data_IF_789839772853
#
_entry.id   IF_789839772853
#
_cell.length_a   1.000
_cell.length_b   1.000
_cell.length_c   1.000
_cell.angle_alpha   90.00
_cell.angle_beta   90.00
_cell.angle_gamma   90.00
#
_symmetry.space_group_name_H-M   'P 1'
#
loop_
_entity.id
_entity.type
_entity.pdbx_description
1 polymer ?
#
# COMPACT_ATOMS: atom_id res chain seq x y z
N UNK A 1 -24.58 -24.79 -26.70
CA UNK A 1 -23.98 -25.40 -26.85
C UNK A 1 -22.49 -24.85 -25.59
N UNK A 2 -23.01 -25.70 -23.85
CA UNK A 2 -21.61 -25.53 -23.32
C UNK A 2 -22.77 -26.10 -21.46
N UNK A 3 -23.02 -27.71 -21.99
CA UNK A 3 -22.85 -28.64 -20.73
C UNK A 3 -21.62 -28.57 -20.30
N UNK A 4 -21.58 -28.45 -19.21
CA UNK A 4 -20.29 -29.13 -17.99
C UNK A 4 -19.70 -28.37 -17.21
N UNK A 5 -20.49 -27.84 -15.94
CA UNK A 5 -19.46 -27.30 -14.91
C UNK A 5 -20.21 -28.84 -13.95
N UNK A 6 -19.14 -29.21 -13.40
CA UNK A 6 -19.37 -30.49 -12.72
C UNK A 6 -19.60 -29.92 -11.71
N UNK A 7 -21.49 -30.03 -10.88
CA UNK A 7 -21.72 -29.92 -9.69
C UNK A 7 -20.70 -31.00 -9.13
N UNK A 8 -19.82 -30.52 -7.77
CA UNK A 8 -19.42 -31.70 -7.15
C UNK A 8 -20.12 -31.37 -6.15
N UNK A 9 -21.01 -32.69 -5.94
CA UNK A 9 -21.53 -33.23 -5.27
C UNK A 9 -21.16 -32.93 -3.52
N UNK A 10 -22.21 -32.22 -2.51
CA UNK A 10 -22.27 -32.51 -1.44
C UNK A 10 -21.37 -33.65 -0.66
N UNK A 11 -21.04 -34.71 -1.24
CA UNK A 11 -20.46 -35.55 -0.93
C UNK A 11 -19.42 -35.48 -1.01
N UNK A 12 -18.96 -35.17 -1.89
CA UNK A 12 -16.99 -35.09 -2.46
C UNK A 12 -16.85 -34.11 -1.35
N UNK A 13 -17.04 -32.69 -1.04
CA UNK A 13 -16.95 -31.87 -0.32
C UNK A 13 -17.26 -32.64 1.14
N UNK A 14 -17.84 -33.26 1.57
CA UNK A 14 -17.91 -33.79 3.04
C UNK A 14 -16.68 -35.22 3.62
N UNK A 15 -16.33 -35.38 2.01
CA UNK A 15 -15.26 -36.83 2.24
C UNK A 15 -14.10 -35.72 2.18
N UNK A 16 -14.02 -34.73 0.88
CA UNK A 16 -12.38 -33.99 1.40
C UNK A 16 -12.38 -33.29 2.87
N UNK A 17 -13.48 -32.93 3.68
CA UNK A 17 -13.57 -32.54 5.14
C UNK A 17 -13.56 -33.32 5.78
N UNK A 18 -13.66 -35.00 5.46
CA UNK A 18 -13.72 -35.80 6.43
C UNK A 18 -12.09 -36.25 6.59
N UNK A 19 -11.40 -36.33 5.68
CA UNK A 19 -9.95 -36.58 5.64
C UNK A 19 -8.69 -35.30 5.65
N UNK A 20 -9.32 -33.75 6.29
CA UNK A 20 -8.40 -33.49 7.00
C UNK A 20 -8.44 -33.15 8.14
N UNK A 21 -7.84 -33.36 9.02
CA UNK A 21 -7.81 -33.83 10.31
C UNK A 21 -8.37 -32.12 11.22
N UNK A 22 -8.85 -32.45 12.60
CA UNK A 22 -9.33 -31.43 13.22
C UNK A 22 -8.79 -30.39 13.12
N UNK A 23 -7.44 -30.35 12.84
CA UNK A 23 -6.67 -29.11 13.04
C UNK A 23 -6.73 -28.00 11.62
N UNK A 24 -7.05 -28.88 10.45
CA UNK A 24 -7.52 -28.57 9.41
C UNK A 24 -8.50 -27.75 8.86
N UNK A 25 -9.78 -28.24 9.56
CA UNK A 25 -11.19 -28.27 9.88
C UNK A 25 -11.06 -26.57 10.67
N UNK A 26 -10.19 -26.78 11.63
CA UNK A 26 -10.00 -25.23 12.47
C UNK A 26 -9.79 -23.96 11.54
N UNK A 27 -8.53 -24.56 10.72
CA UNK A 27 -7.71 -23.48 9.92
C UNK A 27 -8.70 -23.02 9.07
N UNK A 28 -9.48 -23.65 8.47
CA UNK A 28 -10.29 -23.04 6.88
C UNK A 28 -11.34 -22.18 7.59
N UNK A 29 -12.07 -22.30 8.81
CA UNK A 29 -13.28 -21.41 9.52
C UNK A 29 -12.42 -20.65 10.15
N UNK A 30 -11.14 -20.63 10.32
CA UNK A 30 -10.55 -19.12 10.70
C UNK A 30 -10.60 -18.33 9.47
N UNK A 31 -9.71 -19.19 8.47
CA UNK A 31 -9.58 -18.00 7.08
C UNK A 31 -10.60 -18.15 6.22
N UNK A 32 -11.54 -18.50 6.49
CA UNK A 32 -13.37 -18.17 6.12
C UNK A 32 -13.83 -17.14 7.07
N UNK A 33 -13.37 -16.98 7.93
CA UNK A 33 -14.31 -15.67 8.90
C UNK A 33 -12.93 -14.43 8.55
N UNK A 34 -12.07 -14.69 8.60
CA UNK A 34 -10.89 -13.96 8.26
C UNK A 34 -11.08 -12.67 7.35
N UNK A 35 -11.31 -13.72 5.87
CA UNK A 35 -11.50 -13.49 4.30
C UNK A 35 -13.29 -12.56 4.37
N UNK A 36 -13.86 -12.99 5.11
CA UNK A 36 -15.45 -12.38 4.89
C UNK A 36 -15.64 -10.62 6.02
N UNK A 37 -14.63 -11.35 7.36
CA UNK A 37 -14.14 -9.61 7.41
C UNK A 37 -13.51 -8.57 7.10
N UNK A 38 -12.99 -9.40 6.51
CA UNK A 38 -11.89 -8.35 5.14
C UNK A 38 -12.64 -7.78 3.69
N UNK A 39 -13.63 -8.30 2.99
CA UNK A 39 -14.63 -8.20 2.39
C UNK A 39 -15.36 -6.99 2.46
N UNK A 40 -16.14 -7.82 4.11
CA UNK A 40 -16.85 -6.59 4.55
C UNK A 40 -16.33 -5.18 4.83
N UNK A 41 -15.04 -4.93 5.57
CA UNK A 41 -14.36 -3.86 5.79
C UNK A 41 -13.97 -2.93 4.54
N UNK A 42 -13.29 -3.65 3.43
CA UNK A 42 -13.37 -3.04 2.14
C UNK A 42 -14.60 -2.89 1.43
N UNK A 43 -16.04 -3.39 1.67
CA UNK A 43 -17.02 -2.93 1.05
C UNK A 43 -17.41 -1.85 2.31
N UNK A 44 -16.97 -1.68 3.18
CA UNK A 44 -17.63 -0.25 4.12
C UNK A 44 -16.79 0.73 3.81
N UNK A 45 -15.45 0.47 3.58
CA UNK A 45 -14.63 1.85 2.91
C UNK A 45 -15.02 2.49 1.51
N UNK A 46 -15.42 1.54 1.09
CA UNK A 46 -16.25 1.61 -0.21
C UNK A 46 -17.34 2.66 -0.32
N UNK A 47 -18.24 2.41 0.59
CA UNK A 47 -19.32 3.33 1.43
C UNK A 47 -18.90 4.95 1.95
N UNK A 48 -17.41 4.87 2.52
CA UNK A 48 -17.36 6.13 3.16
C UNK A 48 -17.31 7.21 2.29
N UNK A 49 -16.51 8.50 2.45
CA UNK A 49 -16.68 9.61 1.62
C UNK A 49 -14.79 10.45 2.16
N UNK A 50 -14.21 10.66 1.51
CA UNK A 50 -13.02 11.59 1.71
C UNK A 50 -13.93 12.79 2.35
N UNK A 51 -13.15 13.78 3.43
CA UNK A 51 -14.01 14.81 3.94
C UNK A 51 -14.06 16.29 3.03
N UNK A 52 -14.78 17.10 2.95
CA UNK A 52 -14.62 18.28 2.60
C UNK A 52 -13.31 18.72 2.01
N UNK A 53 -12.27 19.00 2.97
CA UNK A 53 -11.08 19.57 2.89
C UNK A 53 -10.20 19.16 2.32
N UNK A 54 -10.24 17.25 1.97
CA UNK A 54 -9.40 16.60 1.32
C UNK A 54 -9.04 17.08 -0.03
N UNK A 55 -7.60 16.81 -0.41
CA UNK A 55 -7.26 17.81 -1.72
C UNK A 55 -7.89 16.77 -2.71
N UNK A 56 -8.38 17.26 -4.42
CA UNK A 56 -9.04 17.11 -5.26
C UNK A 56 -7.71 15.21 -5.61
N UNK A 57 -6.39 16.03 -5.59
CA UNK A 57 -5.32 14.61 -6.06
C UNK A 57 -5.37 13.36 -5.22
N UNK A 58 -5.92 13.83 -3.79
CA UNK A 58 -6.30 12.82 -3.10
C UNK A 58 -7.40 11.48 -3.01
N UNK A 59 -8.37 12.89 -3.47
CA UNK A 59 -9.89 12.30 -3.97
C UNK A 59 -9.49 11.23 -4.90
N UNK A 60 -8.95 11.72 -6.31
CA UNK A 60 -8.51 11.03 -7.22
C UNK A 60 -7.76 9.71 -6.67
N UNK A 61 -7.33 10.02 -5.87
CA UNK A 61 -6.32 8.49 -5.36
C UNK A 61 -7.24 7.96 -4.46
N UNK A 62 -7.89 7.87 -3.84
CA UNK A 62 -9.47 7.37 -3.26
C UNK A 62 -10.17 6.69 -4.22
N UNK A 63 -10.64 7.24 -5.44
CA UNK A 63 -11.36 6.47 -6.08
C UNK A 63 -10.70 5.30 -7.21
N UNK A 64 -9.38 5.68 -7.05
CA UNK A 64 -8.71 4.41 -7.95
C UNK A 64 -8.06 3.72 -7.35
N UNK A 65 -8.18 3.42 -6.29
CA UNK A 65 -7.13 2.71 -5.68
C UNK A 65 -7.89 2.38 -4.63
N UNK A 66 -8.56 1.32 -4.23
CA UNK A 66 -9.19 0.59 -3.14
C UNK A 66 -8.91 0.27 -1.93
N UNK A 67 -6.90 0.29 -1.86
CA UNK A 67 -6.18 -0.09 -1.30
C UNK A 67 -5.42 1.08 -0.35
N UNK A 68 -5.85 2.40 -1.24
CA UNK A 68 -5.28 3.97 -0.42
C UNK A 68 -6.48 4.41 0.06
N UNK A 69 -8.10 3.72 0.08
CA UNK A 69 -8.80 4.59 0.70
C UNK A 69 -8.65 5.18 1.96
N UNK A 70 -8.40 4.33 2.52
CA UNK A 70 -8.12 4.23 4.46
C UNK A 70 -7.09 5.76 4.83
N UNK A 71 -5.98 5.50 4.18
CA UNK A 71 -4.96 6.75 3.94
C UNK A 71 -5.97 8.12 3.49
N UNK A 72 -6.85 8.11 2.38
CA UNK A 72 -7.21 9.52 1.92
C UNK A 72 -8.98 9.66 3.21
N UNK A 73 -9.68 8.73 3.56
CA UNK A 73 -10.15 8.78 4.74
C UNK A 73 -9.52 9.42 6.41
N UNK A 74 -8.40 9.49 6.47
CA UNK A 74 -7.53 9.31 7.68
C UNK A 74 -6.92 10.77 7.30
N UNK A 75 -7.11 11.83 6.02
CA UNK A 75 -6.65 13.02 5.88
C UNK A 75 -6.72 13.84 6.83
N UNK A 76 -7.96 13.57 6.76
CA UNK A 76 -8.46 15.40 8.29
C UNK A 76 -7.73 14.97 9.82
N UNK A 77 -7.36 14.32 9.51
CA UNK A 77 -7.34 13.12 11.16
C UNK A 77 -5.13 13.34 11.35
N UNK A 78 -4.52 13.11 10.26
CA UNK A 78 -3.29 12.93 10.08
C UNK A 78 -2.55 13.48 9.16
N UNK A 79 -3.36 14.27 8.17
CA UNK A 79 -2.27 14.99 7.26
C UNK A 79 -1.45 16.43 7.77
N UNK A 80 -1.57 16.29 9.33
CA UNK A 80 -0.44 17.65 9.66
C UNK A 80 0.30 16.60 10.89
N UNK A 81 0.60 15.49 10.78
CA UNK A 81 1.21 14.44 11.51
C UNK A 81 2.68 14.52 11.09
N UNK A 82 3.60 14.41 11.92
CA UNK A 82 5.15 14.13 11.07
C UNK A 82 5.77 13.29 12.32
N UNK A 83 5.53 12.25 11.67
CA UNK A 83 6.25 11.05 12.50
C UNK A 83 7.09 11.29 12.40
N UNK A 84 8.16 10.24 12.81
CA UNK A 84 9.41 9.73 12.97
C UNK A 84 9.56 8.89 11.79
N UNK A 85 10.53 8.97 11.19
CA UNK A 85 10.58 7.80 9.95
C UNK A 85 11.57 6.81 10.70
N UNK A 86 11.03 5.74 11.07
CA UNK A 86 12.35 4.49 11.54
C UNK A 86 12.10 3.48 10.51
N UNK A 87 13.04 3.29 10.05
CA UNK A 87 13.26 2.01 8.78
C UNK A 87 14.34 1.50 9.32
N UNK A 88 15.11 1.08 10.27
CA UNK A 88 16.04 0.10 11.52
C UNK A 88 16.12 -1.04 10.48
N UNK A 89 14.45 -1.50 10.71
CA UNK A 89 14.28 -3.07 10.64
C UNK A 89 14.74 -3.44 9.20
N UNK A 90 14.75 -2.41 8.11
CA UNK A 90 15.11 -2.89 6.74
C UNK A 90 16.39 -3.42 6.46
N UNK A 91 17.43 -2.93 7.61
CA UNK A 91 19.06 -2.57 7.36
C UNK A 91 19.43 -4.28 7.15
N UNK A 92 19.94 -4.44 6.64
CA UNK A 92 20.68 -5.40 6.12
C UNK A 92 19.71 -6.52 5.64
N UNK A 93 18.34 -6.45 5.49
CA UNK A 93 16.82 -7.36 5.28
C UNK A 93 17.72 -8.09 3.42
N UNK A 94 17.52 -9.37 4.11
CA UNK A 94 17.55 -10.06 2.44
C UNK A 94 17.04 -9.91 1.81
N UNK A 95 15.81 -8.88 1.26
CA UNK A 95 14.42 -8.81 0.70
C UNK A 95 14.78 -7.59 0.42
N UNK A 96 14.20 -6.73 -0.84
CA UNK A 96 14.12 -5.09 -0.97
C UNK A 96 12.81 -5.02 -0.10
N UNK A 97 12.74 -3.81 0.29
CA UNK A 97 11.53 -3.32 1.21
C UNK A 97 10.55 -3.36 0.19
N UNK A 98 9.19 -3.46 0.86
CA UNK A 98 8.10 -2.71 0.06
C UNK A 98 7.73 -1.25 0.99
N UNK A 99 7.98 -0.28 0.09
CA UNK A 99 7.58 1.36 0.83
C UNK A 99 6.26 1.90 0.04
N UNK A 100 5.37 1.95 0.46
CA UNK A 100 4.02 2.03 -0.15
C UNK A 100 4.08 3.68 -0.20
N UNK A 101 3.73 4.43 -1.50
CA UNK A 101 3.75 5.91 -1.85
C UNK A 101 2.87 6.48 -0.95
N UNK A 102 1.90 5.86 -0.51
CA UNK A 102 0.35 6.50 0.36
C UNK A 102 0.45 5.61 2.03
N UNK A 103 1.75 5.71 2.67
CA UNK A 103 2.39 5.69 3.67
C UNK A 103 1.77 6.93 4.49
N UNK A 104 0.91 6.61 5.97
CA UNK A 104 1.14 7.87 6.45
C UNK A 104 2.03 8.85 6.74
N UNK A 105 3.45 7.88 7.05
CA UNK A 105 4.24 8.49 7.16
C UNK A 105 5.51 9.99 6.29
N UNK A 106 4.95 9.58 5.27
CA UNK A 106 5.52 10.59 3.75
C UNK A 106 4.29 10.90 3.29
N UNK A 107 3.15 9.76 2.87
CA UNK A 107 2.53 9.90 1.89
C UNK A 107 1.67 11.42 1.68
N UNK A 108 1.73 12.06 3.09
CA UNK A 108 0.73 13.74 3.36
C UNK A 108 1.84 14.55 2.93
N UNK A 109 3.17 14.34 2.57
CA UNK A 109 4.28 15.66 2.57
C UNK A 109 3.93 16.20 0.98
N UNK A 110 4.56 17.42 1.05
CA UNK A 110 5.09 17.60 -0.35
C UNK A 110 6.06 17.31 -0.98
N UNK A 111 5.68 17.13 -2.29
CA UNK A 111 6.47 16.37 -3.43
C UNK A 111 6.83 16.98 -4.42
N UNK A 112 7.48 17.36 -5.19
CA UNK A 112 7.49 17.86 -6.77
C UNK A 112 6.09 18.61 -6.96
N UNK A 113 5.83 19.59 -5.97
CA UNK A 113 4.48 20.53 -6.43
C UNK A 113 3.38 19.51 -5.38
N UNK A 114 2.86 18.57 -5.41
CA UNK A 114 2.21 17.47 -4.94
C UNK A 114 2.12 16.89 -3.77
N UNK A 115 1.11 16.45 -3.25
CA UNK A 115 1.20 15.37 -2.28
C UNK A 115 2.63 14.42 -2.62
N UNK A 116 3.17 13.85 -1.91
CA UNK A 116 3.63 12.62 -2.03
C UNK A 116 3.21 11.19 -2.43
N UNK A 117 2.27 11.02 -2.08
CA UNK A 117 1.22 9.80 -2.46
C UNK A 117 0.96 9.43 -4.03
N UNK A 118 0.45 10.79 -4.62
CA UNK A 118 0.62 10.65 -6.27
C UNK A 118 1.75 10.89 -6.49
N UNK A 119 2.81 11.25 -6.15
CA UNK A 119 4.34 11.92 -6.83
C UNK A 119 5.12 11.10 -6.57
N UNK A 120 5.43 10.53 -5.95
CA UNK A 120 6.56 10.26 -5.11
C UNK A 120 7.28 8.43 -5.29
N UNK A 121 7.07 8.34 -6.90
CA UNK A 121 7.23 7.03 -6.95
C UNK A 121 8.80 6.45 -7.78
N UNK A 122 9.62 7.67 -8.06
CA UNK A 122 10.78 7.61 -8.45
C UNK A 122 12.07 7.59 -6.69
N UNK A 123 11.09 8.73 -5.47
CA UNK A 123 11.96 8.05 -4.35
C UNK A 123 11.91 7.30 -3.43
N UNK A 124 10.31 7.10 -3.48
CA UNK A 124 10.04 5.69 -3.31
C UNK A 124 10.82 4.04 -3.59
N UNK A 125 10.80 4.06 -5.10
CA UNK A 125 12.04 3.20 -5.91
C UNK A 125 13.68 3.00 -5.32
N UNK A 126 13.66 4.21 -5.43
CA UNK A 126 15.44 4.62 -5.01
C UNK A 126 15.26 4.58 -3.64
N UNK A 127 14.50 5.17 -2.59
CA UNK A 127 14.96 4.13 -1.21
C UNK A 127 14.73 2.80 -0.76
N UNK A 128 13.91 2.16 -2.10
CA UNK A 128 13.61 0.42 -1.72
C UNK A 128 15.07 0.14 -2.39
N UNK A 129 15.55 0.68 -3.44
CA UNK A 129 16.84 0.30 -4.03
C UNK A 129 18.01 0.24 -3.11
N UNK A 130 18.37 1.31 -2.92
CA UNK A 130 19.47 2.23 -1.69
C UNK A 130 19.29 1.09 -0.55
N UNK A 131 18.40 0.72 0.43
CA UNK A 131 18.30 0.30 1.58
C UNK A 131 18.78 -1.29 1.03
N UNK A 132 17.91 -1.94 -0.10
CA UNK A 132 18.47 -3.16 -0.45
C UNK A 132 20.00 -3.56 -0.89
N UNK A 133 20.40 -2.39 -1.48
CA UNK A 133 21.79 -2.78 -1.68
C UNK A 133 23.06 -2.07 -1.19
N UNK A 134 22.76 -1.06 -0.20
CA UNK A 134 23.40 -0.48 1.03
C UNK A 134 23.64 -1.53 2.20
N UNK A 135 22.10 -2.09 2.63
CA UNK A 135 22.17 -2.29 3.96
C UNK A 135 21.41 -0.95 4.97
N UNK A 136 21.72 0.44 4.36
CA UNK A 136 21.66 1.30 4.99
C UNK A 136 20.64 1.80 4.60
N UNK A 137 20.00 2.19 6.14
CA UNK A 137 17.88 2.47 6.26
C UNK A 137 17.72 4.37 6.18
N UNK A 138 19.44 4.47 6.09
CA UNK A 138 19.22 6.47 6.65
C UNK A 138 17.90 7.15 5.23
N UNK A 139 17.96 6.66 4.31
CA UNK A 139 17.22 7.12 3.05
C UNK A 139 16.09 6.54 3.41
N UNK A 140 15.18 7.30 3.64
CA UNK A 140 13.88 6.99 3.28
C UNK A 140 13.18 7.42 2.09
N UNK A 141 11.85 7.28 1.85
CA UNK A 141 11.23 7.58 0.82
C UNK A 141 10.90 9.43 0.68
N UNK A 142 11.09 9.94 1.62
CA UNK A 142 10.89 11.28 2.09
C UNK A 142 12.22 11.87 2.22
N UNK A 143 13.39 11.41 2.87
CA UNK A 143 14.47 11.73 2.44
C UNK A 143 15.45 11.62 1.09
N UNK A 144 14.91 10.85 0.21
CA UNK A 144 15.08 10.31 -1.36
C UNK A 144 14.01 11.52 -2.28
N UNK A 145 13.01 11.62 -1.77
CA UNK A 145 12.14 13.18 -1.80
C UNK A 145 12.88 14.29 -1.75
N UNK A 146 13.32 14.41 -0.41
CA UNK A 146 14.44 16.12 0.02
C UNK A 146 15.57 15.72 -1.08
N UNK A 147 16.53 15.18 -1.25
CA UNK A 147 17.64 14.58 -2.50
C UNK A 147 17.24 14.85 -3.83
N UNK A 148 16.09 14.37 -4.09
CA UNK A 148 16.00 14.24 -5.77
C UNK A 148 15.17 15.81 -5.55
N UNK A 149 14.73 16.33 -5.14
CA UNK A 149 14.49 17.94 -4.72
C UNK A 149 15.88 18.69 -4.71
N UNK A 150 16.32 18.56 -4.00
CA UNK A 150 17.82 19.28 -3.80
C UNK A 150 18.76 19.31 -5.23
N UNK A 151 18.96 17.88 -5.59
CA UNK A 151 19.34 17.76 -6.95
C UNK A 151 18.98 18.30 -8.00
N UNK A 152 17.70 18.93 -8.40
CA UNK A 152 17.19 19.08 -9.48
C UNK A 152 16.22 17.98 -10.19
N UNK A 153 16.35 17.17 -9.40
CA UNK A 153 15.47 15.63 -10.03
C UNK A 153 13.72 16.02 -9.81
N UNK A 154 13.48 16.87 -9.17
CA UNK A 154 11.66 17.25 -9.22
C UNK A 154 11.44 18.06 -10.01
N UNK A 155 10.29 17.80 -10.28
CA UNK A 155 9.82 18.36 -11.64
C UNK A 155 8.13 18.60 -10.92
N UNK A 156 7.80 20.08 -10.69
CA UNK A 156 6.39 20.41 -9.75
C UNK A 156 5.57 19.85 -10.90
N UNK A 157 4.34 19.15 -10.79
CA UNK A 157 3.35 18.86 -11.37
C UNK A 157 3.98 17.22 -12.23
N UNK A 158 4.94 17.12 -12.55
CA UNK A 158 5.34 15.61 -13.04
C UNK A 158 5.66 14.51 -12.02
N UNK A 159 6.26 14.56 -10.86
CA UNK A 159 7.39 13.66 -10.17
C UNK A 159 8.63 13.97 -9.88
N UNK A 160 9.27 12.86 -10.06
CA UNK A 160 10.38 12.63 -10.53
C UNK A 160 10.94 12.68 -11.98
N UNK A 161 12.11 13.93 -12.34
CA UNK A 161 12.96 13.54 -13.53
C UNK A 161 13.30 12.02 -14.08
N UNK A 162 13.43 11.31 -15.07
CA UNK A 162 14.03 10.21 -15.61
C UNK A 162 15.37 10.02 -15.30
N UNK A 163 16.19 11.20 -15.09
CA UNK A 163 17.60 11.17 -14.87
C UNK A 163 17.45 10.75 -13.23
N UNK A 164 16.75 10.65 -12.57
CA UNK A 164 16.82 10.53 -10.98
C UNK A 164 16.99 9.15 -10.26
N UNK A 165 17.01 7.93 -11.77
CA UNK A 165 16.85 6.45 -11.83
C UNK A 165 17.29 5.76 -13.12
N UNK A 166 18.22 6.43 -13.93
CA UNK A 166 18.57 6.12 -14.99
C UNK A 166 20.05 6.17 -15.42
#
# INVERSE_FOLDING_TARGET
MFQHFGRISAERVANIVIAAGSSALSFFFLTLTSLGVICFQQDLLSWQRPSKITPTELVSLFERNPEARQFVLDFDKRHNDHPTIDLSEYAHSPMVPLFLLWDERWGYTNYAGQYFAPSGCGPSCLSMAYIYLTGDASMSPLAMGEFATAQGYAVDGEGSAWALIS
#
